data_IF_952773512255
#
_entry.id   IF_952773512255
#
_cell.length_a   1.000
_cell.length_b   1.000
_cell.length_c   1.000
_cell.angle_alpha   90.00
_cell.angle_beta   90.00
_cell.angle_gamma   90.00
#
_symmetry.space_group_name_H-M   'P 1'
#
loop_
_entity.id
_entity.type
_entity.pdbx_description
1 polymer ?
#
# COMPACT_ATOMS: atom_id res chain seq x y z
N UNK A 1 -19.99 -5.83 -9.68
CA UNK A 1 -20.46 -4.60 -9.13
C UNK A 1 -19.08 -4.21 -8.92
N UNK A 2 -19.30 -3.00 -9.71
CA UNK A 2 -17.50 -2.23 -9.72
C UNK A 2 -17.50 -1.44 -8.55
N UNK A 3 -16.18 -1.74 -8.45
CA UNK A 3 -15.70 -0.82 -6.96
C UNK A 3 -15.27 0.59 -7.60
N UNK A 4 -16.06 1.76 -6.87
CA UNK A 4 -16.32 2.84 -6.76
C UNK A 4 -14.95 4.00 -6.49
N UNK A 5 -14.33 3.03 -5.07
CA UNK A 5 -13.52 3.92 -4.46
C UNK A 5 -12.33 2.78 -3.91
N UNK A 6 -11.33 3.76 -3.89
CA UNK A 6 -10.15 2.68 -3.50
C UNK A 6 -9.39 3.46 -2.55
N UNK A 7 -8.52 3.23 -1.52
CA UNK A 7 -7.92 3.98 0.06
C UNK A 7 -6.40 4.20 -0.53
N UNK A 8 -6.25 5.89 -0.26
CA UNK A 8 -5.15 5.65 -0.27
C UNK A 8 -4.76 7.07 0.56
N UNK A 9 -3.72 7.53 1.18
CA UNK A 9 -3.60 8.90 2.13
C UNK A 9 -3.16 9.86 1.48
N UNK A 10 -4.52 10.73 1.80
CA UNK A 10 -4.27 11.83 2.23
C UNK A 10 -4.87 12.28 3.63
N UNK A 11 -3.96 12.50 4.92
CA UNK A 11 -4.09 12.38 6.31
C UNK A 11 -5.44 11.75 6.77
N UNK A 12 -5.25 10.48 7.38
CA UNK A 12 -6.01 9.57 8.23
C UNK A 12 -7.31 9.45 6.93
N UNK A 13 -6.99 7.77 6.12
CA UNK A 13 -8.89 6.90 6.11
C UNK A 13 -9.37 7.70 5.39
N UNK A 14 -9.06 8.38 4.02
CA UNK A 14 -10.04 8.77 3.43
C UNK A 14 -10.43 7.67 2.03
N UNK A 15 -11.38 7.10 1.96
CA UNK A 15 -11.75 6.78 0.57
C UNK A 15 -11.58 7.94 -1.09
N UNK A 16 -10.62 7.62 -1.34
CA UNK A 16 -10.89 7.73 -2.92
C UNK A 16 -11.35 7.54 -3.82
N UNK A 17 -12.11 8.18 -4.78
CA UNK A 17 -12.34 7.40 -5.97
C UNK A 17 -10.85 6.95 -6.53
N UNK A 18 -11.61 5.90 -7.71
CA UNK A 18 -10.67 4.89 -8.27
C UNK A 18 -9.96 5.64 -9.36
N UNK A 19 -10.69 6.54 -9.76
CA UNK A 19 -10.13 7.70 -10.57
C UNK A 19 -8.77 8.33 -10.15
N UNK A 20 -8.43 8.71 -8.77
CA UNK A 20 -7.74 9.14 -7.88
C UNK A 20 -6.21 8.26 -7.73
N UNK A 21 -6.28 7.01 -8.05
CA UNK A 21 -5.41 6.21 -8.44
C UNK A 21 -3.99 6.49 -9.02
N UNK A 22 -4.70 7.83 -10.65
CA UNK A 22 -3.74 8.10 -10.75
C UNK A 22 -2.62 9.00 -10.38
N UNK A 23 -3.31 10.14 -9.74
CA UNK A 23 -2.08 11.10 -9.14
C UNK A 23 -1.90 10.29 -7.90
N UNK A 24 -1.68 9.07 -7.69
CA UNK A 24 -0.99 8.40 -7.14
C UNK A 24 0.58 7.83 -7.67
N UNK A 25 0.17 7.43 -8.64
CA UNK A 25 1.35 6.52 -9.45
C UNK A 25 2.54 7.32 -9.04
N UNK A 26 2.51 9.03 -9.60
CA UNK A 26 3.68 9.75 -9.42
C UNK A 26 4.42 9.49 -7.72
N UNK A 27 3.49 9.62 -7.25
CA UNK A 27 4.21 9.20 -5.37
C UNK A 27 4.63 8.23 -5.12
N UNK A 28 4.05 6.87 -5.81
CA UNK A 28 4.48 5.56 -6.02
C UNK A 28 6.47 5.79 -6.65
N UNK A 29 6.07 6.37 -7.91
CA UNK A 29 7.32 6.41 -8.69
C UNK A 29 8.48 6.92 -7.80
N UNK A 30 8.50 7.62 -6.60
CA UNK A 30 8.86 8.30 -5.79
C UNK A 30 9.14 7.74 -4.88
N UNK A 31 8.64 6.41 -4.42
CA UNK A 31 8.95 5.68 -3.00
C UNK A 31 10.81 6.25 -2.32
N UNK A 32 11.72 6.11 -3.23
CA UNK A 32 13.05 5.84 -3.09
C UNK A 32 13.55 7.41 -2.31
N UNK A 33 12.67 8.22 -3.01
CA UNK A 33 12.99 9.88 -2.59
C UNK A 33 12.18 10.60 -0.90
N UNK A 34 11.77 9.74 -0.43
CA UNK A 34 10.88 9.98 0.81
C UNK A 34 11.92 10.19 2.25
N UNK A 35 10.99 11.03 3.00
CA UNK A 35 11.87 10.43 4.74
C UNK A 35 10.90 9.62 5.09
N UNK A 36 11.26 8.30 4.97
CA UNK A 36 10.34 7.35 5.69
C UNK A 36 11.46 6.33 6.15
N UNK A 37 12.18 6.71 7.09
CA UNK A 37 13.83 5.51 7.13
C UNK A 37 13.60 4.65 7.63
N UNK A 38 12.93 4.05 8.14
CA UNK A 38 12.61 2.34 8.56
C UNK A 38 11.88 1.73 7.61
N UNK A 39 11.31 1.97 6.62
CA UNK A 39 10.61 1.41 5.32
C UNK A 39 11.34 1.25 4.36
N UNK A 40 12.28 2.31 4.14
CA UNK A 40 13.18 2.60 3.32
C UNK A 40 14.80 1.79 3.65
N UNK A 41 15.02 1.95 5.13
CA UNK A 41 15.96 0.88 5.56
C UNK A 41 15.33 -0.70 5.48
N UNK A 42 14.24 -0.97 5.63
CA UNK A 42 13.98 -2.16 5.52
C UNK A 42 13.97 -2.75 4.02
N UNK A 43 13.55 -2.02 3.42
CA UNK A 43 13.75 -2.03 1.61
C UNK A 43 15.02 -2.34 1.30
N UNK A 44 15.67 -1.54 1.41
CA UNK A 44 17.11 -2.06 1.17
C UNK A 44 18.11 -2.71 1.94
N UNK A 45 17.84 -3.17 2.96
CA UNK A 45 18.84 -4.00 4.60
C UNK A 45 17.72 -5.28 3.79
N UNK A 46 16.52 -5.99 3.36
CA UNK A 46 16.27 -7.00 3.71
C UNK A 46 14.86 -6.78 2.38
N UNK A 47 15.53 -6.58 0.65
CA UNK A 47 14.94 -6.81 -0.38
C UNK A 47 14.05 -8.40 -0.31
N UNK A 48 14.96 -9.13 0.22
CA UNK A 48 14.20 -10.56 0.17
C UNK A 48 12.51 -10.65 0.92
N UNK A 49 12.72 -9.97 1.53
CA UNK A 49 11.70 -9.89 3.16
C UNK A 49 10.37 -9.06 2.01
N UNK A 50 10.96 -8.15 1.24
CA UNK A 50 9.90 -7.45 0.71
C UNK A 50 9.25 -8.18 -0.11
N UNK A 51 10.13 -8.84 -1.33
CA UNK A 51 9.57 -9.91 -2.04
C UNK A 51 9.15 -11.40 -1.65
N UNK A 52 9.37 -12.04 -0.84
CA UNK A 52 8.45 -12.67 -0.04
C UNK A 52 7.12 -12.51 0.59
N UNK A 53 6.63 -11.25 0.76
CA UNK A 53 5.55 -10.44 1.31
C UNK A 53 4.94 -10.45 -0.31
N UNK A 54 5.23 -9.69 -1.02
CA UNK A 54 4.43 -9.50 -2.24
C UNK A 54 4.18 -11.25 -3.03
N UNK A 55 5.35 -11.99 -2.72
CA UNK A 55 4.82 -13.17 -3.50
C UNK A 55 3.63 -14.25 -2.64
N UNK A 56 3.79 -13.98 -1.34
CA UNK A 56 2.56 -14.59 -0.37
C UNK A 56 1.21 -14.10 -0.54
N UNK A 57 1.17 -12.40 -1.43
CA UNK A 57 -0.10 -11.97 -1.48
C UNK A 57 -0.11 -12.47 -3.55
N UNK A 58 0.49 -12.46 -3.83
CA UNK A 58 0.36 -12.79 -5.93
C UNK A 58 -0.29 -14.73 -5.27
N UNK A 59 0.48 -15.40 -4.39
CA UNK A 59 -0.38 -16.62 -4.83
C UNK A 59 -1.53 -16.81 -3.85
N UNK A 60 -1.49 -16.33 -2.39
CA UNK A 60 -2.84 -16.59 -1.79
C UNK A 60 -3.76 -15.65 -1.78
N UNK A 61 -3.92 -14.72 -2.33
CA UNK A 61 -4.73 -13.42 -2.28
C UNK A 61 -4.54 -12.83 -0.94
N UNK A 62 -5.72 -11.82 -0.80
CA UNK A 62 -5.67 -10.83 0.21
C UNK A 62 -4.71 -11.50 1.81
N UNK A 63 -4.22 -10.40 1.90
CA UNK A 63 -3.27 -10.80 3.12
C UNK A 63 -3.39 -9.43 4.19
N UNK A 64 -3.49 -10.07 5.54
CA UNK A 64 -3.39 -8.77 6.53
C UNK A 64 -2.11 -8.98 6.89
N UNK A 65 -1.56 -7.77 7.87
CA UNK A 65 0.01 -7.97 8.50
C UNK A 65 -0.15 -9.04 9.63
N UNK A 66 -1.27 -9.65 10.14
CA UNK A 66 -1.16 -10.38 11.11
C UNK A 66 -1.24 -12.27 10.19
N UNK A 67 -1.38 -12.32 8.97
CA UNK A 67 -0.31 -13.18 8.24
C UNK A 67 0.79 -13.79 7.58
N UNK A 68 1.64 -12.47 7.49
CA UNK A 68 2.48 -11.88 7.05
C UNK A 68 3.71 -13.42 7.92
N UNK A 69 3.17 -13.76 8.77
CA UNK A 69 4.45 -15.38 9.73
C UNK A 69 5.43 -14.26 10.22
N UNK A 70 5.50 -13.07 9.89
CA UNK A 70 6.61 -12.58 10.84
C UNK A 70 6.17 -12.37 11.86
N UNK A 71 7.61 -12.60 12.96
CA UNK A 71 7.34 -12.35 14.06
C UNK A 71 6.68 -11.07 14.76
N UNK A 72 6.42 -10.90 15.69
CA UNK A 72 5.43 -9.67 16.10
C UNK A 72 6.45 -9.59 18.03
N UNK A 73 7.29 -8.22 17.85
CA UNK A 73 7.75 -7.90 19.19
C UNK A 73 6.03 -8.28 20.39
N UNK A 74 6.96 -8.18 21.50
CA UNK A 74 5.83 -7.75 22.77
C UNK A 74 5.37 -6.58 22.87
N UNK A 75 4.16 -6.48 22.52
CA UNK A 75 3.14 -4.85 22.57
C UNK A 75 3.52 -4.20 24.16
N UNK A 76 4.47 -3.16 24.00
CA UNK A 76 4.69 -2.34 24.72
C UNK A 76 3.34 -2.04 25.18
N UNK A 77 3.08 -2.02 26.60
CA UNK A 77 1.87 -0.92 27.50
C UNK A 77 1.40 0.37 26.97
N UNK A 78 0.71 0.56 26.11
CA UNK A 78 0.04 2.12 25.91
C UNK A 78 0.93 2.12 24.26
N UNK A 79 1.13 1.15 23.57
CA UNK A 79 1.34 1.26 21.97
C UNK A 79 0.13 0.86 21.10
N UNK A 80 -0.51 1.86 20.80
CA UNK A 80 -1.02 1.32 20.02
C UNK A 80 -1.26 0.73 18.46
N UNK A 81 0.19 0.68 18.51
CA UNK A 81 0.38 0.08 16.83
C UNK A 81 1.67 -1.18 17.14
N UNK A 82 1.25 -2.50 17.16
CA UNK A 82 2.33 -3.12 16.96
C UNK A 82 3.45 -3.42 15.55
N UNK A 83 4.66 -2.47 15.16
CA UNK A 83 5.36 -2.67 14.20
C UNK A 83 6.36 -3.78 14.39
N UNK A 84 5.92 -4.08 13.06
CA UNK A 84 7.04 -5.23 12.86
C UNK A 84 7.22 -5.87 11.57
N UNK A 85 8.34 -6.65 10.84
CA UNK A 85 8.84 -6.36 9.66
C UNK A 85 7.77 -6.52 8.49
N UNK A 86 6.74 -7.48 8.90
CA UNK A 86 5.82 -8.47 7.65
C UNK A 86 5.21 -7.04 7.61
N UNK A 87 4.58 -6.02 8.65
CA UNK A 87 3.91 -4.76 8.65
C UNK A 87 4.43 -3.64 7.65
N UNK A 88 5.53 -3.80 8.21
CA UNK A 88 5.71 -2.68 7.30
C UNK A 88 6.61 -2.90 6.38
N UNK A 89 6.52 -4.18 5.70
CA UNK A 89 6.89 -4.37 4.42
C UNK A 89 5.56 -4.41 3.59
N UNK A 90 4.49 -4.58 4.06
CA UNK A 90 2.75 -4.38 3.65
C UNK A 90 2.94 -2.94 3.13
N UNK A 91 3.06 -2.25 4.37
CA UNK A 91 2.76 -0.10 4.18
C UNK A 91 3.27 -0.04 3.04
N UNK A 92 5.13 -0.30 2.94
CA UNK A 92 6.12 -0.31 1.78
C UNK A 92 5.13 -0.45 0.49
N UNK A 93 4.83 -1.96 0.22
CA UNK A 93 4.29 -2.65 -1.00
C UNK A 93 2.72 -1.60 -1.61
N UNK A 94 2.07 -1.29 -0.17
CA UNK A 94 1.35 -0.35 -0.48
C UNK A 94 1.34 0.88 -0.78
N UNK A 95 2.77 1.52 -0.35
CA UNK A 95 3.36 2.91 -0.61
C UNK A 95 3.81 2.83 -2.02
N UNK A 96 4.55 1.90 -2.71
CA UNK A 96 4.97 2.00 -3.86
C UNK A 96 3.61 0.95 -5.06
N UNK A 97 3.03 0.93 -4.45
CA UNK A 97 1.51 0.88 -5.56
C UNK A 97 1.75 -1.07 -5.76
N UNK A 98 2.36 -1.68 -5.46
CA UNK A 98 2.71 -3.09 -5.88
C UNK A 98 1.82 -3.64 -5.25
N UNK A 99 1.05 -3.32 -4.08
CA UNK A 99 -0.33 -3.75 -3.71
C UNK A 99 -1.21 -2.90 -3.49
N UNK A 100 -2.46 -3.10 -3.12
CA UNK A 100 -3.84 -1.89 -2.65
C UNK A 100 -4.65 -2.34 -1.60
N UNK A 101 -4.90 -1.64 -0.86
CA UNK A 101 -6.40 -1.86 0.12
C UNK A 101 -7.18 -2.82 -0.75
N UNK A 102 -7.41 -4.05 -0.31
CA UNK A 102 -8.67 -4.32 -0.87
C UNK A 102 -10.02 -4.71 -0.26
N UNK A 103 -9.92 -4.51 1.26
CA UNK A 103 -10.98 -4.62 2.03
C UNK A 103 -10.16 -4.13 3.70
N UNK A 104 -11.34 -3.67 4.81
CA UNK A 104 -11.28 -3.36 6.31
C UNK A 104 -12.03 -4.01 6.49
N UNK A 105 -11.39 -4.76 7.49
CA UNK A 105 -12.19 -5.60 8.42
C UNK A 105 -11.61 -5.13 9.93
N UNK A 106 -12.67 -5.04 10.70
CA UNK A 106 -12.18 -4.51 12.39
C UNK A 106 -11.00 -3.38 12.28
N UNK A 107 -11.12 -2.46 11.40
CA UNK A 107 -9.54 -1.48 11.08
C UNK A 107 -8.73 -1.92 10.48
N UNK A 108 -8.63 -2.80 10.52
CA UNK A 108 -7.07 -4.20 9.85
C UNK A 108 -7.52 -3.87 8.42
N UNK A 109 -6.74 -3.57 7.68
CA UNK A 109 -6.39 -3.07 6.23
C UNK A 109 -6.41 -4.86 5.84
N UNK A 110 -6.37 -5.26 4.90
CA UNK A 110 -5.98 -6.29 4.25
C UNK A 110 -5.51 -6.02 2.63
N UNK A 111 -4.36 -6.70 2.31
CA UNK A 111 -3.72 -5.96 0.72
C UNK A 111 -3.93 -7.26 -0.60
N UNK A 112 -3.85 -6.53 -1.45
CA UNK A 112 -4.03 -7.33 -2.72
C UNK A 112 -3.69 -6.76 -3.91
N UNK A 113 -3.21 -7.89 -4.64
CA UNK A 113 -2.63 -6.76 -6.28
C UNK A 113 -3.54 -6.10 -6.83
N UNK A 114 -2.72 -4.59 -7.60
CA UNK A 114 -3.62 -3.97 -8.24
C UNK A 114 -4.88 -4.11 -8.75
N UNK A 115 -4.05 -5.56 -9.99
CA UNK A 115 -5.43 -6.38 -10.83
C UNK A 115 -5.96 -7.07 -10.52
N UNK A 116 -6.05 -7.25 -9.32
CA UNK A 116 -7.26 -7.87 -8.46
C UNK A 116 -8.17 -7.11 -7.71
N UNK A 117 -8.39 -5.68 -7.88
CA UNK A 117 -8.70 -5.10 -6.86
C UNK A 117 -9.25 -3.86 -7.73
N UNK A 118 -8.46 -2.97 -8.68
CA UNK A 118 -8.82 -2.46 -9.47
C UNK A 118 -9.42 -2.38 -11.04
N UNK A 119 -10.52 -1.89 -11.56
CA UNK A 119 -11.02 -2.44 -12.91
C UNK A 119 -10.17 -2.07 -14.02
N UNK A 120 -10.00 -3.37 -14.98
CA UNK A 120 -9.18 -3.38 -15.92
C UNK A 120 -8.65 -1.81 -16.58
N UNK A 121 -9.94 -1.05 -17.14
CA UNK A 121 -9.67 0.11 -17.84
C UNK A 121 -8.80 1.16 -16.90
N UNK A 122 -9.38 1.04 -15.73
CA UNK A 122 -8.50 1.67 -14.57
C UNK A 122 -7.06 1.51 -14.73
N UNK A 123 -6.40 0.11 -14.09
CA UNK A 123 -5.39 -0.52 -14.50
C UNK A 123 -4.30 0.32 -15.59
N UNK A 124 -5.13 0.23 -16.77
CA UNK A 124 -4.32 0.44 -18.16
C UNK A 124 -3.80 1.80 -19.00
N UNK A 125 -4.82 2.69 -17.36
CA UNK A 125 -4.34 3.98 -17.78
C UNK A 125 -2.96 4.37 -17.25
N UNK A 126 -2.32 5.27 -17.81
CA UNK A 126 -0.67 5.71 -17.29
C UNK A 126 -1.10 6.68 -16.50
N UNK A 127 0.16 7.05 -15.42
CA UNK A 127 0.25 8.32 -14.58
C UNK A 127 -0.03 9.14 -15.44
N UNK A 128 -0.42 9.84 -14.53
CA UNK A 128 -1.23 11.30 -14.98
C UNK A 128 0.46 12.12 -15.16
N UNK A 129 0.17 13.09 -16.45
CA UNK A 129 1.36 13.76 -16.76
C UNK A 129 1.62 14.55 -16.27
N UNK A 130 2.46 15.77 -16.03
CA UNK A 130 3.23 16.38 -15.62
C UNK A 130 2.30 17.96 -15.24
N UNK A 131 1.35 18.40 -16.38
CA UNK A 131 0.82 19.07 -16.46
C UNK A 131 -0.70 19.16 -15.73
N UNK A 132 -1.29 18.03 -15.60
CA UNK A 132 -2.65 17.62 -14.59
C UNK A 132 -2.52 17.47 -13.61
N UNK A 133 -1.58 18.23 -12.79
CA UNK A 133 -0.73 17.58 -11.25
C UNK A 133 -1.43 19.05 -10.78
N UNK A 134 -2.04 20.15 -11.08
CA UNK A 134 -2.05 20.89 -10.46
C UNK A 134 -3.64 21.32 -10.11
N UNK A 135 -4.26 20.80 -10.10
CA UNK A 135 -5.65 20.53 -10.38
C UNK A 135 -6.42 20.00 -8.84
N UNK A 136 -5.35 19.44 -8.39
CA UNK A 136 -5.52 18.75 -7.08
C UNK A 136 -4.79 19.81 -5.86
N UNK A 137 -4.68 20.82 -5.94
CA UNK A 137 -4.31 21.84 -4.93
C UNK A 137 -4.74 22.46 -3.88
N UNK A 138 -6.05 22.62 -4.48
CA UNK A 138 -7.34 24.03 -4.25
C UNK A 138 -7.96 22.66 -2.67
#
# INVERSE_FOLDING_TARGET
MQRELVEYWAHEASLIPVQTYRLLQWRMDRVDEGSWGRMHQLAREQPGLVDDVLAQVAAGGPLRSGQTGFQRPVRAAGQMWNWHDGKVALEYLFWAGRVMASRRVNFERWYDLPERVLPPDVLAQPALGVAERRLGQH
#
